data_IF_522942165174
#
_entry.id   IF_522942165174
#
_cell.length_a   1.000
_cell.length_b   1.000
_cell.length_c   1.000
_cell.angle_alpha   90.00
_cell.angle_beta   90.00
_cell.angle_gamma   90.00
#
_symmetry.space_group_name_H-M   'P 1'
#
loop_
_entity.id
_entity.type
_entity.pdbx_description
1 polymer ?
#
# COMPACT_ATOMS: atom_id res chain seq x y z
N UNK A 1 2.09 -22.06 20.84
CA UNK A 1 3.30 -22.88 19.78
C UNK A 1 1.98 -23.79 18.89
N UNK A 2 0.69 -23.49 19.07
CA UNK A 2 -0.28 -24.42 17.76
C UNK A 2 -0.72 -22.86 17.04
N UNK A 3 -0.20 -21.71 17.40
CA UNK A 3 -0.68 -20.87 16.42
C UNK A 3 0.41 -20.71 15.11
N UNK A 4 1.36 -21.26 14.92
CA UNK A 4 2.46 -21.43 13.81
C UNK A 4 2.10 -21.65 13.20
N UNK A 5 1.68 -23.57 13.24
CA UNK A 5 0.99 -24.12 12.34
C UNK A 5 -0.36 -24.25 11.38
N UNK A 6 -1.16 -22.98 12.13
CA UNK A 6 -2.06 -22.46 11.33
C UNK A 6 -1.70 -20.78 10.79
N UNK A 7 -1.17 -21.18 9.34
CA UNK A 7 -0.59 -19.63 9.13
C UNK A 7 -1.88 -18.38 8.30
N UNK A 8 -1.49 -17.39 8.76
CA UNK A 8 -2.42 -16.60 8.55
C UNK A 8 -2.78 -15.78 7.12
N UNK A 9 -3.92 -15.01 7.46
CA UNK A 9 -4.56 -14.55 6.21
C UNK A 9 -4.08 -12.94 6.90
N UNK A 10 -3.64 -12.25 5.72
CA UNK A 10 -3.73 -11.12 5.29
C UNK A 10 -4.33 -10.16 4.33
N UNK A 11 -5.12 -9.35 4.39
CA UNK A 11 -5.59 -8.87 3.03
C UNK A 11 -5.18 -7.78 2.79
N UNK A 12 -4.13 -7.25 1.95
CA UNK A 12 -4.05 -5.50 1.54
C UNK A 12 -4.73 -5.26 0.37
N UNK A 13 -5.03 -3.97 0.44
CA UNK A 13 -5.83 -3.46 -0.73
C UNK A 13 -4.71 -2.09 -1.05
N UNK A 14 -5.13 -1.88 -1.95
CA UNK A 14 -4.02 -1.19 -3.08
C UNK A 14 -4.61 -0.13 -4.04
N UNK A 15 -4.57 1.11 -3.74
CA UNK A 15 -5.87 2.12 -4.26
C UNK A 15 -4.59 3.12 -4.68
N UNK A 16 -5.27 4.07 -5.87
CA UNK A 16 -4.59 5.46 -6.23
C UNK A 16 -4.26 5.06 -7.91
N UNK A 17 -3.86 6.21 -8.06
CA UNK A 17 -3.74 6.73 -9.73
C UNK A 17 -3.28 5.56 -10.40
N UNK A 18 -3.58 5.26 -11.66
CA UNK A 18 -3.02 4.81 -12.73
C UNK A 18 -1.64 5.25 -13.53
N UNK A 19 -0.78 4.24 -13.11
CA UNK A 19 0.83 4.60 -13.76
C UNK A 19 1.49 5.38 -12.75
N UNK A 20 1.19 4.82 -11.22
CA UNK A 20 2.00 5.56 -9.98
C UNK A 20 2.86 4.18 -9.31
N UNK A 21 3.23 2.92 -10.42
CA UNK A 21 4.30 2.08 -9.85
C UNK A 21 3.49 1.24 -8.79
N UNK A 22 2.51 0.78 -8.56
CA UNK A 22 1.28 0.19 -7.49
C UNK A 22 1.83 -1.13 -7.69
N UNK A 23 1.60 -1.83 -8.90
CA UNK A 23 2.24 -3.63 -9.17
C UNK A 23 3.76 -3.44 -8.85
N UNK A 24 4.02 -2.68 -9.53
CA UNK A 24 5.97 -2.65 -9.27
C UNK A 24 6.30 -2.38 -7.70
N UNK A 25 5.58 -1.72 -7.10
CA UNK A 25 5.47 -1.83 -5.53
C UNK A 25 5.14 -3.17 -4.65
N UNK A 26 4.08 -3.67 -5.10
CA UNK A 26 4.11 -5.36 -4.87
C UNK A 26 4.36 -6.37 -5.38
N UNK A 27 4.93 -6.08 -6.82
CA UNK A 27 6.49 -7.25 -7.04
C UNK A 27 7.28 -6.99 -5.96
N UNK A 28 7.55 -5.85 -6.10
CA UNK A 28 9.24 -5.62 -4.86
C UNK A 28 8.75 -6.27 -3.92
N UNK A 29 7.99 -5.99 -3.03
CA UNK A 29 7.98 -6.03 -1.73
C UNK A 29 7.33 -7.51 -1.59
N UNK A 30 7.01 -8.27 -2.05
CA UNK A 30 6.60 -10.17 -1.80
C UNK A 30 7.58 -10.34 -3.06
N UNK A 31 8.45 -10.24 -3.62
CA UNK A 31 9.58 -10.81 -4.68
C UNK A 31 8.40 -11.66 -5.90
N UNK A 32 7.10 -11.64 -5.61
CA UNK A 32 6.57 -12.61 -6.66
C UNK A 32 6.40 -11.50 -8.02
N UNK A 33 6.10 -12.21 -9.23
CA UNK A 33 5.22 -11.60 -10.42
C UNK A 33 3.59 -12.26 -9.99
N UNK A 34 3.07 -11.07 -9.60
CA UNK A 34 1.51 -11.45 -9.61
C UNK A 34 0.60 -10.94 -10.48
N UNK A 35 1.63 -10.09 -12.03
CA UNK A 35 0.64 -9.77 -12.39
C UNK A 35 1.50 -9.78 -14.21
N UNK A 36 1.70 -11.15 -14.43
CA UNK A 36 1.94 -11.54 -15.77
C UNK A 36 1.58 -11.51 -16.91
N UNK A 37 0.46 -11.20 -16.82
CA UNK A 37 -0.63 -11.00 -18.27
C UNK A 37 -1.61 -9.57 -18.27
N UNK A 38 -0.92 -8.32 -17.36
CA UNK A 38 -1.60 -7.16 -17.29
C UNK A 38 -1.57 -6.52 -18.87
N UNK A 39 -2.87 -6.49 -19.16
CA UNK A 39 -3.08 -5.46 -20.24
C UNK A 39 -3.46 -4.17 -19.64
N UNK A 40 -2.54 -3.34 -20.37
CA UNK A 40 -2.43 -1.93 -19.75
C UNK A 40 -3.18 -1.39 -21.35
N UNK A 41 -4.62 -0.47 -21.17
CA UNK A 41 -4.98 -0.37 -22.22
C UNK A 41 -4.82 1.18 -22.61
N UNK A 42 -5.16 1.69 -24.04
CA UNK A 42 -5.13 3.20 -24.58
C UNK A 42 -5.43 4.03 -24.08
N UNK A 43 -5.22 5.05 -24.23
CA UNK A 43 -5.26 6.35 -23.83
C UNK A 43 -7.20 6.18 -23.95
N UNK A 44 -7.87 5.95 -25.25
CA UNK A 44 -9.18 6.49 -25.75
C UNK A 44 -9.91 4.84 -24.82
N UNK A 45 -9.68 3.82 -24.66
CA UNK A 45 -10.12 2.68 -23.95
C UNK A 45 -9.87 3.35 -22.06
N UNK A 46 -9.16 4.56 -21.66
CA UNK A 46 -9.15 4.71 -20.30
C UNK A 46 -10.34 5.93 -20.01
N UNK A 47 -11.06 6.50 -21.00
CA UNK A 47 -11.86 7.28 -20.85
C UNK A 47 -13.05 6.69 -20.34
N UNK A 48 -13.70 5.55 -20.59
CA UNK A 48 -14.87 5.54 -20.23
C UNK A 48 -14.57 3.56 -19.35
N UNK A 49 -13.43 3.68 -18.94
CA UNK A 49 -12.96 2.81 -17.95
C UNK A 49 -13.70 2.84 -16.44
N UNK A 50 -14.52 1.82 -16.15
CA UNK A 50 -15.02 1.46 -14.93
C UNK A 50 -13.67 0.60 -13.50
N UNK A 51 -14.18 1.61 -12.54
CA UNK A 51 -12.95 0.36 -11.33
C UNK A 51 -13.37 -1.13 -11.86
N UNK A 52 -12.70 -1.73 -11.70
CA UNK A 52 -12.34 -3.10 -11.89
C UNK A 52 -11.55 -3.53 -10.07
N UNK A 53 -12.10 -4.58 -9.63
CA UNK A 53 -11.54 -5.13 -8.20
C UNK A 53 -10.59 -7.08 -8.58
N UNK A 54 -9.58 -6.87 -8.65
CA UNK A 54 -8.88 -7.88 -9.14
C UNK A 54 -8.10 -8.52 -7.74
N UNK A 55 -8.82 -9.71 -7.33
CA UNK A 55 -8.01 -10.43 -6.12
C UNK A 55 -7.05 -11.13 -6.30
N UNK A 56 -5.86 -11.15 -5.85
CA UNK A 56 -4.95 -12.13 -6.32
C UNK A 56 -4.32 -12.49 -5.22
N UNK A 57 -4.07 -14.01 -4.76
CA UNK A 57 -3.67 -14.46 -3.40
C UNK A 57 -2.25 -15.28 -3.71
N UNK A 58 -1.05 -15.14 -2.57
CA UNK A 58 -0.16 -15.71 -2.58
C UNK A 58 0.31 -16.48 -1.29
N UNK A 59 0.79 -17.67 -1.43
CA UNK A 59 1.42 -17.58 -0.07
C UNK A 59 2.67 -17.64 -0.48
N UNK A 60 2.69 -16.86 0.76
CA UNK A 60 4.19 -16.63 1.45
C UNK A 60 4.69 -17.42 2.85
N UNK A 61 6.00 -18.00 2.67
CA UNK A 61 6.60 -17.76 3.91
C UNK A 61 8.01 -16.77 4.40
N UNK A 62 7.37 -16.48 5.33
CA UNK A 62 8.47 -15.18 6.22
C UNK A 62 9.09 -15.90 7.45
N UNK A 63 10.00 -15.74 7.67
CA UNK A 63 10.67 -16.64 8.89
C UNK A 63 10.45 -17.89 9.29
N UNK A 64 10.15 -18.44 8.76
CA UNK A 64 9.28 -20.18 8.86
C UNK A 64 7.34 -19.82 9.20
N UNK A 65 7.04 -18.58 8.76
CA UNK A 65 5.35 -18.53 9.13
C UNK A 65 5.05 -18.73 7.85
N UNK A 66 3.96 -19.61 7.70
CA UNK A 66 3.21 -19.23 6.12
C UNK A 66 2.33 -18.15 6.34
N UNK A 67 2.26 -17.46 5.23
CA UNK A 67 1.23 -16.16 5.50
C UNK A 67 0.41 -16.29 4.29
N UNK A 68 -0.58 -16.09 4.26
CA UNK A 68 -1.95 -15.98 3.14
C UNK A 68 -2.26 -14.88 2.47
N UNK A 69 -0.98 -14.13 1.97
CA UNK A 69 -1.46 -12.72 1.43
C UNK A 69 -2.20 -12.64 0.34
N UNK A 70 -3.76 -11.90 0.42
CA UNK A 70 -4.64 -11.52 -0.25
C UNK A 70 -4.83 -9.97 -1.09
N UNK A 71 -4.27 -9.91 -2.37
CA UNK A 71 -3.55 -8.46 -2.66
C UNK A 71 -4.84 -7.99 -3.70
N UNK A 72 -5.48 -6.79 -3.01
CA UNK A 72 -6.51 -6.27 -3.77
C UNK A 72 -6.36 -5.08 -4.35
N UNK A 73 -6.44 -5.15 -6.13
CA UNK A 73 -5.96 -4.25 -6.53
C UNK A 73 -7.40 -3.56 -7.53
N UNK A 74 -7.25 -2.44 -7.65
CA UNK A 74 -8.56 -1.44 -8.30
C UNK A 74 -8.17 -1.03 -9.51
N UNK A 75 -7.59 -1.39 -10.31
CA UNK A 75 -7.29 -0.90 -12.00
C UNK A 75 -8.20 -0.07 -11.93
N UNK A 76 -8.37 1.23 -13.00
CA UNK A 76 -9.28 2.12 -13.24
C UNK A 76 -9.22 3.24 -12.33
N UNK A 77 -8.74 2.69 -11.28
CA UNK A 77 -9.24 4.31 -10.26
C UNK A 77 -8.73 5.05 -10.67
N UNK A 78 -9.58 6.40 -10.78
CA UNK A 78 -8.40 7.89 -11.48
C UNK A 78 -8.75 8.11 -12.72
N UNK A 79 -8.81 7.12 -13.67
CA UNK A 79 -8.31 6.70 -15.25
C UNK A 79 -9.86 7.91 -15.93
N UNK A 80 -11.24 7.58 -15.17
CA UNK A 80 -12.13 8.08 -16.01
C UNK A 80 -12.28 9.57 -15.84
N UNK A 81 -12.30 10.13 -16.49
CA UNK A 81 -13.49 12.22 -16.61
C UNK A 81 -13.92 11.82 -15.78
N UNK A 82 -15.07 11.31 -15.35
CA UNK A 82 -15.74 11.41 -14.23
C UNK A 82 -15.57 9.94 -13.28
N UNK A 83 -15.36 10.69 -12.19
CA UNK A 83 -14.57 9.78 -10.94
C UNK A 83 -15.48 10.02 -9.80
N UNK A 84 -16.55 10.58 -10.02
CA UNK A 84 -17.84 10.44 -9.04
C UNK A 84 -18.06 9.03 -8.09
N UNK A 85 -17.75 7.96 -9.10
CA UNK A 85 -18.75 6.67 -8.95
C UNK A 85 -17.64 5.42 -8.22
N UNK A 86 -16.29 5.78 -8.31
CA UNK A 86 -14.84 4.94 -8.58
C UNK A 86 -14.86 4.73 -7.23
N UNK A 87 -15.06 5.69 -6.02
CA UNK A 87 -14.55 5.41 -4.64
C UNK A 87 -16.29 4.16 -4.26
N UNK A 88 -17.40 4.16 -5.14
CA UNK A 88 -18.48 3.54 -4.23
C UNK A 88 -18.45 2.54 -4.36
N UNK A 89 -17.73 1.91 -5.75
CA UNK A 89 -17.32 0.62 -5.89
C UNK A 89 -16.55 0.16 -5.12
N UNK A 90 -15.79 0.77 -4.40
CA UNK A 90 -14.54 0.23 -3.22
C UNK A 90 -15.11 0.07 -2.17
N UNK A 91 -15.51 0.77 -1.39
CA UNK A 91 -16.67 0.81 -0.44
C UNK A 91 -17.41 -0.05 -0.58
N UNK A 92 -18.38 -0.39 -1.28
CA UNK A 92 -19.28 -1.65 -1.77
C UNK A 92 -18.88 -2.91 -1.67
N UNK A 93 -17.30 -2.75 -2.34
CA UNK A 93 -16.65 -3.95 -2.08
C UNK A 93 -16.35 -4.48 -0.47
N UNK A 94 -15.87 -3.64 0.41
CA UNK A 94 -15.07 -3.45 1.53
C UNK A 94 -16.50 -3.87 2.30
N UNK A 95 -17.44 -3.29 2.43
CA UNK A 95 -18.76 -3.49 3.08
C UNK A 95 -18.95 -4.83 2.88
N UNK A 96 -19.49 -5.42 1.33
CA UNK A 96 -19.78 -6.66 0.96
C UNK A 96 -19.06 -7.76 1.69
N UNK A 97 -17.03 -7.80 2.06
CA UNK A 97 -16.24 -8.48 2.78
C UNK A 97 -16.78 -8.71 3.96
N UNK A 98 -16.82 -7.52 4.92
CA UNK A 98 -17.43 -6.84 6.15
C UNK A 98 -18.79 -8.04 6.35
N UNK A 99 -19.71 -8.21 5.56
CA UNK A 99 -21.05 -8.66 5.34
C UNK A 99 -21.38 -9.83 5.25
N UNK A 100 -19.99 -10.58 4.61
CA UNK A 100 -19.87 -12.00 4.53
C UNK A 100 -19.30 -12.66 5.47
N UNK A 101 -18.24 -11.85 6.11
CA UNK A 101 -17.65 -11.89 7.55
C UNK A 101 -18.62 -11.91 9.26
N UNK A 102 -19.58 -11.42 8.93
CA UNK A 102 -20.58 -11.30 9.52
C UNK A 102 -21.57 -12.21 9.43
N UNK A 103 -22.16 -12.68 8.29
CA UNK A 103 -22.81 -13.51 7.92
C UNK A 103 -22.46 -15.27 8.30
N UNK A 104 -21.08 -15.34 7.95
CA UNK A 104 -20.42 -16.61 7.94
C UNK A 104 -20.30 -16.84 10.05
N UNK A 105 -19.85 -15.77 10.56
CA UNK A 105 -19.84 -14.96 12.05
C UNK A 105 -20.94 -16.32 12.87
N UNK A 106 -22.18 -15.47 12.35
CA UNK A 106 -23.62 -15.62 12.67
C UNK A 106 -23.92 -17.21 12.15
N UNK A 107 -23.41 -17.64 11.24
CA UNK A 107 -24.22 -19.25 11.11
C UNK A 107 -23.82 -20.00 11.88
N UNK A 108 -24.20 -21.42 11.53
CA UNK A 108 -23.87 -22.63 11.90
C UNK A 108 -22.35 -23.29 12.43
N UNK A 109 -21.96 -22.91 10.97
CA UNK A 109 -20.71 -23.13 10.27
C UNK A 109 -19.63 -22.87 11.05
N UNK A 110 -19.17 -21.88 12.35
CA UNK A 110 -18.31 -21.81 12.95
C UNK A 110 -16.84 -22.07 12.76
N UNK A 111 -16.88 -23.24 12.13
CA UNK A 111 -15.34 -23.99 12.49
C UNK A 111 -14.57 -23.03 11.85
N UNK A 112 -14.33 -23.29 10.36
CA UNK A 112 -13.94 -23.07 8.81
C UNK A 112 -14.17 -21.44 8.27
N UNK A 113 -13.89 -20.42 9.68
CA UNK A 113 -14.31 -19.14 9.07
C UNK A 113 -13.16 -18.51 8.17
N UNK A 114 -13.48 -18.24 6.99
CA UNK A 114 -12.02 -17.43 6.01
C UNK A 114 -12.71 -15.89 6.43
N UNK A 115 -10.95 -15.20 6.72
CA UNK A 115 -11.44 -13.98 6.88
C UNK A 115 -10.85 -13.13 5.58
N UNK A 116 -12.00 -12.69 5.10
CA UNK A 116 -11.78 -11.92 3.43
C UNK A 116 -11.55 -10.25 3.50
N UNK A 117 -12.00 -9.98 5.00
CA UNK A 117 -12.06 -8.43 5.45
C UNK A 117 -10.76 -7.25 5.23
N UNK A 118 -10.62 -6.57 4.69
CA UNK A 118 -9.54 -6.15 4.01
C UNK A 118 -8.99 -5.01 5.30
N UNK A 119 -7.51 -5.69 5.71
CA UNK A 119 -7.16 -5.61 6.94
C UNK A 119 -6.00 -3.97 6.94
N UNK A 120 -5.72 -3.71 5.56
CA UNK A 120 -4.94 -2.64 5.06
C UNK A 120 -4.92 -2.24 3.89
N UNK A 121 -5.52 -0.94 3.79
CA UNK A 121 -5.39 -0.08 2.66
C UNK A 121 -4.31 0.90 1.92
N UNK A 122 -3.64 0.28 1.13
CA UNK A 122 -2.08 1.38 0.64
C UNK A 122 -2.97 2.52 -0.30
N UNK A 123 -2.68 3.81 0.04
CA UNK A 123 -3.20 4.61 -0.63
C UNK A 123 -1.73 5.31 -1.16
N UNK A 124 -2.16 5.16 -2.68
CA UNK A 124 -0.35 5.96 -3.63
C UNK A 124 -1.28 7.00 -3.88
N UNK A 125 -0.18 8.23 -3.30
CA UNK A 125 -0.27 9.63 -3.65
C UNK A 125 0.84 9.74 -5.12
N UNK A 126 -0.17 11.02 -5.58
CA UNK A 126 0.97 10.89 -6.79
C UNK A 126 2.24 12.42 -6.32
N UNK A 127 3.41 11.91 -7.06
CA UNK A 127 4.49 12.73 -6.49
C UNK A 127 3.97 14.01 -7.20
N UNK A 128 3.59 14.37 -8.23
CA UNK A 128 3.50 15.29 -9.04
C UNK A 128 2.64 16.82 -8.88
N UNK A 129 1.92 16.50 -7.66
CA UNK A 129 1.07 17.25 -7.20
C UNK A 129 1.80 18.14 -6.12
N UNK A 130 1.40 18.92 -5.75
CA UNK A 130 1.39 20.03 -4.10
C UNK A 130 1.13 19.87 -2.88
N UNK A 131 0.23 18.30 -2.98
CA UNK A 131 -0.53 18.63 -1.85
C UNK A 131 -1.68 16.94 -2.49
N UNK A 132 -2.43 17.09 -1.74
CA UNK A 132 -3.58 16.08 -1.56
C UNK A 132 -4.78 16.39 -2.74
N UNK A 133 -4.94 15.35 -3.60
CA UNK A 133 -6.22 16.41 -3.93
C UNK A 133 -7.21 15.73 -3.80
N UNK A 134 -8.23 16.93 -4.27
CA UNK A 134 -9.22 17.02 -3.81
C UNK A 134 -10.42 15.01 -4.07
N UNK A 135 -10.20 14.70 -4.73
CA UNK A 135 -10.34 13.22 -4.85
C UNK A 135 -9.77 12.47 -3.84
N UNK A 136 -8.26 12.23 -3.89
CA UNK A 136 -7.75 11.55 -2.65
C UNK A 136 -8.41 12.07 -1.07
N UNK A 137 -8.91 13.22 -0.81
CA UNK A 137 -9.89 13.49 0.36
C UNK A 137 -10.73 13.23 0.31
N UNK A 138 -11.84 13.08 -0.76
CA UNK A 138 -12.72 12.47 -0.19
C UNK A 138 -12.60 10.88 -0.15
N UNK A 139 -11.86 10.16 -0.82
CA UNK A 139 -11.93 9.03 -0.41
C UNK A 139 -11.62 8.77 0.75
N UNK A 140 -9.89 8.97 1.10
CA UNK A 140 -9.91 8.68 2.19
C UNK A 140 -10.79 9.26 3.36
N UNK A 141 -11.11 10.43 3.33
CA UNK A 141 -12.76 10.26 3.93
C UNK A 141 -13.86 9.52 4.42
N UNK A 142 -14.25 9.25 2.86
CA UNK A 142 -15.05 7.67 2.80
C UNK A 142 -14.64 6.29 3.82
N UNK A 143 -13.14 5.88 3.29
CA UNK A 143 -12.62 4.83 4.24
C UNK A 143 -12.40 4.54 5.83
N UNK A 144 -11.84 5.48 5.83
CA UNK A 144 -10.97 5.93 7.05
C UNK A 144 -11.75 5.38 8.07
N UNK A 145 -12.95 5.11 8.61
CA UNK A 145 -13.64 4.52 9.58
C UNK A 145 -14.06 3.54 9.45
N UNK A 146 -13.67 2.62 8.12
CA UNK A 146 -13.67 0.94 7.68
C UNK A 146 -12.63 0.20 7.57
N UNK A 147 -11.45 1.12 7.03
CA UNK A 147 -9.74 0.41 6.84
C UNK A 147 -8.96 1.02 7.40
N UNK A 148 -7.61 0.39 7.96
CA UNK A 148 -6.74 0.62 8.25
C UNK A 148 -6.13 1.49 6.87
N UNK A 149 -5.99 2.70 6.81
CA UNK A 149 -5.26 3.48 5.41
C UNK A 149 -3.89 4.34 5.90
N UNK A 150 -2.65 3.47 5.12
CA UNK A 150 -1.42 3.53 4.98
C UNK A 150 -1.28 4.54 3.67
N UNK A 151 -1.16 5.92 3.76
CA UNK A 151 -0.48 6.66 2.93
C UNK A 151 1.13 6.56 2.44
N UNK A 152 1.00 6.68 1.20
CA UNK A 152 2.19 6.29 0.11
C UNK A 152 2.70 7.16 -0.50
N UNK A 153 3.55 7.70 -0.58
CA UNK A 153 4.06 9.08 -2.04
C UNK A 153 4.76 7.53 -2.96
N UNK A 154 3.97 7.83 -3.84
CA UNK A 154 4.53 6.60 -5.38
C UNK A 154 5.73 7.43 -5.54
N UNK A 155 6.33 6.64 -6.63
CA UNK A 155 7.79 7.11 -7.14
C UNK A 155 8.28 8.66 -6.62
N UNK A 156 9.12 7.87 -5.44
CA UNK A 156 9.41 9.45 -4.93
C UNK A 156 11.16 9.81 -5.45
N UNK A 157 11.64 8.58 -6.53
CA UNK A 157 12.56 9.59 -6.83
C UNK A 157 12.63 10.71 -7.78
N UNK A 158 11.27 10.97 -8.22
CA UNK A 158 11.07 11.77 -8.83
C UNK A 158 11.35 13.74 -7.95
N UNK A 159 11.45 13.58 -6.93
CA UNK A 159 11.02 14.38 -5.62
C UNK A 159 12.70 14.66 -5.31
N UNK A 160 13.10 15.57 -4.91
CA UNK A 160 14.92 15.97 -4.49
C UNK A 160 14.18 15.67 -2.80
N UNK A 161 15.26 15.90 -2.14
CA UNK A 161 15.05 15.26 -0.58
C UNK A 161 14.28 16.80 0.27
N UNK A 162 14.50 18.37 -0.21
CA UNK A 162 13.80 19.11 0.04
C UNK A 162 12.23 19.36 -0.50
N UNK A 163 12.19 18.72 -1.64
CA UNK A 163 10.87 18.30 -2.15
C UNK A 163 9.83 17.35 -1.16
N UNK A 164 10.63 16.26 -1.03
CA UNK A 164 9.90 15.19 -0.47
C UNK A 164 9.39 15.67 1.11
N UNK A 165 10.35 16.09 1.73
CA UNK A 165 10.27 17.00 3.05
C UNK A 165 8.85 17.84 3.21
N UNK A 166 8.59 18.50 1.95
CA UNK A 166 7.91 19.56 1.99
C UNK A 166 6.46 18.70 2.02
N UNK A 167 6.59 18.10 0.78
CA UNK A 167 5.11 17.16 0.37
C UNK A 167 4.69 16.22 1.61
N UNK A 168 5.47 15.62 2.32
CA UNK A 168 5.24 14.95 3.38
C UNK A 168 4.80 16.00 4.78
N UNK A 169 5.00 16.90 4.86
CA UNK A 169 4.67 17.91 5.57
C UNK A 169 3.02 18.80 5.34
N UNK A 170 2.92 18.76 3.76
CA UNK A 170 1.77 19.05 3.51
C UNK A 170 0.50 18.35 3.50
N UNK A 171 0.94 17.17 3.22
CA UNK A 171 -0.10 15.83 3.28
C UNK A 171 0.00 15.77 4.44
N UNK A 172 0.37 15.68 5.55
CA UNK A 172 -0.13 15.62 7.22
C UNK A 172 -0.22 16.68 7.65
N UNK A 173 -0.45 17.84 7.56
CA UNK A 173 -1.29 19.05 7.50
C UNK A 173 -2.53 19.03 6.63
N UNK A 174 -3.00 18.61 5.98
CA UNK A 174 -4.29 18.55 4.79
C UNK A 174 -4.53 17.25 5.99
N UNK A 175 -4.40 16.08 5.84
CA UNK A 175 -5.00 15.01 6.47
C UNK A 175 -5.37 15.56 8.12
N UNK A 176 -4.38 16.17 8.56
CA UNK A 176 -5.03 17.08 10.12
C UNK A 176 -6.10 17.76 10.03
N UNK A 177 -6.05 18.86 8.54
CA UNK A 177 -7.04 19.77 8.68
C UNK A 177 -8.21 19.00 8.44
N UNK A 178 -8.24 17.76 7.64
CA UNK A 178 -10.10 16.95 6.67
C UNK A 178 -10.42 16.02 7.89
N UNK A 179 -9.45 15.82 9.17
CA UNK A 179 -10.09 14.81 9.89
C UNK A 179 -9.46 13.44 9.17
N UNK A 180 -8.67 13.18 8.69
CA UNK A 180 -8.76 11.87 8.07
C UNK A 180 -7.85 11.10 9.12
N UNK A 181 -8.90 9.90 9.34
CA UNK A 181 -7.50 9.50 10.74
C UNK A 181 -6.96 7.77 9.77
N UNK A 182 -5.67 8.09 9.51
CA UNK A 182 -4.49 7.11 9.23
C UNK A 182 -4.27 6.13 9.93
N UNK A 183 -4.10 5.31 9.60
CA UNK A 183 -3.31 3.92 10.72
C UNK A 183 -1.67 4.52 11.29
N UNK A 184 -2.08 4.73 12.76
CA UNK A 184 -0.99 4.84 13.64
C UNK A 184 -0.15 3.20 14.19
N UNK A 185 0.68 3.83 14.43
CA UNK A 185 1.73 2.31 15.03
C UNK A 185 1.23 2.37 16.55
N UNK A 186 1.13 1.60 17.07
CA UNK A 186 0.83 1.68 18.35
C UNK A 186 1.94 1.92 18.96
N UNK A 187 2.04 2.37 20.20
CA UNK A 187 2.99 3.46 20.71
C UNK A 187 3.50 1.47 21.89
N UNK A 188 5.21 1.74 21.51
CA UNK A 188 6.02 0.77 22.05
C UNK A 188 5.32 0.82 23.84
N UNK A 189 5.10 -0.35 24.07
CA UNK A 189 5.13 -0.74 25.72
C UNK A 189 6.11 -0.10 26.53
N UNK A 190 5.55 0.51 27.86
CA UNK A 190 6.97 0.89 28.71
C UNK A 190 8.02 0.05 28.63
N UNK A 191 7.74 -1.55 28.55
CA UNK A 191 8.60 -2.71 28.78
C UNK A 191 9.73 -3.34 27.90
N UNK A 192 9.54 -2.45 26.52
CA UNK A 192 9.73 -2.72 25.46
C UNK A 192 11.64 -2.05 25.36
N UNK A 193 12.67 -2.49 24.66
CA UNK A 193 13.58 -1.90 24.45
C UNK A 193 13.47 -0.74 24.03
N UNK A 194 14.24 0.07 24.64
CA UNK A 194 14.96 1.24 24.28
C UNK A 194 15.24 1.80 22.53
N UNK A 195 15.82 0.47 21.60
CA UNK A 195 16.02 0.93 21.01
C UNK A 195 14.75 0.49 19.93
N UNK A 196 13.84 -0.48 20.40
CA UNK A 196 12.96 -0.77 19.49
C UNK A 196 11.67 0.65 19.62
N UNK A 197 11.83 0.98 20.91
CA UNK A 197 11.04 2.59 21.16
C UNK A 197 11.38 3.56 20.08
N UNK A 198 12.87 3.72 20.00
CA UNK A 198 13.33 4.68 18.51
C UNK A 198 13.09 4.02 17.58
N UNK A 199 13.34 2.99 17.01
CA UNK A 199 12.36 2.28 15.59
C UNK A 199 11.08 2.45 15.52
N UNK A 200 10.57 2.49 16.41
CA UNK A 200 8.71 2.83 16.03
C UNK A 200 8.65 4.20 15.66
N UNK A 201 9.47 5.11 16.76
CA UNK A 201 9.50 6.24 16.60
C UNK A 201 9.90 7.13 15.43
N UNK A 202 10.84 6.33 14.49
CA UNK A 202 11.34 6.41 13.14
C UNK A 202 10.56 6.43 12.22
N UNK A 203 9.89 5.04 12.52
CA UNK A 203 8.95 4.68 11.61
C UNK A 203 7.33 5.63 11.55
N UNK A 204 7.03 5.77 12.75
CA UNK A 204 6.27 7.03 13.09
C UNK A 204 5.99 8.21 12.36
N UNK A 205 7.59 9.10 12.30
CA UNK A 205 7.75 10.10 11.81
C UNK A 205 8.10 9.85 9.97
N UNK A 206 8.56 8.64 9.71
CA UNK A 206 8.52 8.50 8.10
C UNK A 206 7.19 8.28 7.49
N UNK A 207 6.07 8.17 8.10
CA UNK A 207 4.69 8.61 7.90
C UNK A 207 4.39 10.22 6.95
N UNK A 208 4.16 10.02 5.68
CA UNK A 208 3.66 9.25 4.48
C UNK A 208 5.06 8.69 3.96
N UNK A 209 4.90 7.38 3.56
CA UNK A 209 6.12 6.48 3.41
C UNK A 209 6.76 6.98 1.67
N UNK A 210 7.96 7.36 1.43
CA UNK A 210 8.04 7.45 0.35
C UNK A 210 8.72 6.62 -0.33
N UNK A 211 8.13 5.97 -1.34
CA UNK A 211 8.78 4.54 -1.99
C UNK A 211 8.58 4.93 -3.53
N UNK A 212 10.04 3.49 -3.37
CA UNK A 212 10.43 3.48 -5.33
C UNK A 212 10.07 1.79 -5.45
N UNK A 213 9.40 1.56 -6.09
CA UNK A 213 9.26 0.27 -6.55
C UNK A 213 10.37 -0.04 -8.04
N UNK A 214 11.42 -1.50 -7.65
CA UNK A 214 11.67 -1.54 -9.11
C UNK A 214 11.88 -3.61 -8.85
N UNK A 215 11.19 -3.70 -10.32
CA UNK A 215 11.37 -5.45 -10.78
C UNK A 215 13.07 -5.78 -11.47
N UNK A 216 13.91 -4.22 -12.24
CA UNK A 216 15.05 -4.83 -12.32
C UNK A 216 16.05 -5.28 -11.49
N UNK A 217 17.46 -5.91 -12.02
CA UNK A 217 17.97 -5.40 -11.09
C UNK A 217 19.09 -5.39 -11.78
N UNK A 218 20.51 -4.35 -10.98
CA UNK A 218 21.64 -3.60 -11.53
C UNK A 218 22.32 -4.25 -11.16
N UNK A 219 23.46 -4.23 -11.38
CA UNK A 219 24.81 -4.45 -10.85
C UNK A 219 25.60 -3.68 -10.54
N UNK A 220 25.80 -3.21 -9.14
CA UNK A 220 26.45 -1.92 -8.23
C UNK A 220 27.39 -2.80 -7.46
N UNK A 221 28.74 -2.07 -7.54
CA UNK A 221 29.98 -2.69 -7.00
C UNK A 221 30.41 -3.96 -6.56
N UNK A 222 29.79 -4.81 -7.50
CA UNK A 222 29.56 -6.37 -7.73
C UNK A 222 28.31 -7.39 -7.22
N UNK A 223 27.48 -6.56 -6.40
CA UNK A 223 26.33 -6.87 -5.96
C UNK A 223 25.34 -6.69 -6.87
N UNK A 224 24.27 -7.72 -7.36
CA UNK A 224 22.90 -7.65 -7.74
C UNK A 224 22.08 -6.70 -7.33
N UNK A 225 21.56 -6.03 -7.16
CA UNK A 225 20.44 -5.12 -6.17
C UNK A 225 19.48 -4.64 -7.24
N UNK A 226 18.13 -4.60 -6.34
CA UNK A 226 16.92 -4.04 -7.32
C UNK A 226 16.96 -2.11 -7.23
N UNK A 227 17.09 -1.82 -8.22
CA UNK A 227 17.25 -0.57 -8.26
C UNK A 227 16.69 0.22 -10.36
N UNK A 228 16.80 1.47 -9.95
CA UNK A 228 16.30 2.34 -11.46
C UNK A 228 17.46 2.70 -11.91
N UNK A 229 17.76 2.65 -13.14
CA UNK A 229 19.06 2.83 -13.81
C UNK A 229 18.56 4.28 -14.51
N UNK A 230 18.99 5.39 -14.61
CA UNK A 230 19.02 6.78 -15.14
C UNK A 230 20.29 6.82 -15.66
N UNK A 231 20.49 8.06 -16.79
CA UNK A 231 21.34 8.94 -17.45
C UNK A 231 22.47 9.55 -16.12
N UNK A 232 22.13 9.81 -15.44
CA UNK A 232 22.33 10.78 -14.16
C UNK A 232 23.29 10.25 -13.01
N UNK A 233 22.74 8.38 -12.95
CA UNK A 233 22.32 7.98 -11.58
C UNK A 233 21.95 6.46 -11.41
N UNK A 234 21.94 5.61 -10.29
CA UNK A 234 21.24 4.69 -9.93
C UNK A 234 20.62 4.89 -8.37
N UNK A 235 19.13 4.78 -8.85
CA UNK A 235 18.47 4.71 -7.53
C UNK A 235 17.78 3.22 -6.96
N UNK A 236 18.45 2.89 -5.76
CA UNK A 236 18.95 1.49 -5.12
C UNK A 236 17.36 1.76 -4.56
N UNK A 237 16.46 0.66 -4.79
CA UNK A 237 15.25 0.37 -4.08
C UNK A 237 15.56 -0.04 -2.38
N UNK A 238 16.29 -0.90 -1.94
CA UNK A 238 16.64 -1.46 -0.66
C UNK A 238 18.07 -0.02 0.16
N UNK A 239 17.80 0.89 -0.44
CA UNK A 239 18.78 1.69 0.59
C UNK A 239 17.91 2.75 1.45
N UNK A 240 17.89 2.69 2.65
CA UNK A 240 17.14 3.63 3.20
C UNK A 240 17.62 4.72 3.28
N UNK A 241 18.96 5.60 2.56
CA UNK A 241 19.21 6.98 2.09
C UNK A 241 18.16 7.64 0.81
N UNK A 242 18.33 6.66 0.28
CA UNK A 242 17.81 6.87 -1.44
C UNK A 242 15.80 6.44 -0.74
N UNK A 243 15.57 5.88 -0.09
CA UNK A 243 13.75 5.71 0.56
C UNK A 243 13.41 5.01 1.50
N UNK A 244 12.29 5.03 1.97
CA UNK A 244 11.07 4.45 2.86
C UNK A 244 10.69 3.02 2.54
N UNK A 245 11.25 2.43 1.44
CA UNK A 245 10.60 0.84 1.34
C UNK A 245 10.93 0.10 2.03
N UNK A 246 12.54 -0.22 2.52
CA UNK A 246 12.71 -0.92 3.47
C UNK A 246 11.41 -0.24 4.84
N UNK A 247 11.19 0.42 5.39
CA UNK A 247 10.60 1.57 6.28
C UNK A 247 9.02 0.49 6.27
N UNK A 248 8.45 0.58 4.95
CA UNK A 248 7.05 0.10 4.72
C UNK A 248 7.35 -1.45 4.72
N UNK A 249 8.30 -2.45 4.23
CA UNK A 249 8.64 -3.38 4.81
C UNK A 249 8.35 -3.95 5.81
N UNK A 250 9.34 -3.06 6.93
CA UNK A 250 9.19 -3.64 8.48
C UNK A 250 8.05 -3.26 8.67
N UNK A 251 7.51 -2.25 8.57
CA UNK A 251 5.79 -1.99 8.98
C UNK A 251 4.76 -2.98 8.94
N UNK A 252 5.05 -4.11 7.66
CA UNK A 252 4.26 -4.71 7.12
C UNK A 252 4.61 -5.90 7.95
N UNK A 253 5.93 -6.27 8.73
CA UNK A 253 6.15 -7.92 9.39
C UNK A 253 5.94 -7.67 10.72
#
# INVERSE_FOLDING_TARGET
RKSVKKGFEFTLMVVGESGLGKSTLINSLFLTDLYPERYIPGAAEKIERTVQIEASTVEIEERGVKLRLTVVDTPGYGDAINSQDCFKTIIQYIDNQFERYLHDESGLNRRHIVDNRVHCCFYFISPFGHGLKPLDVEFMKAIHSKVNIVPVIAKADTLTLRERDRLKRRVLDEISEHGIRIYQLPDADSDEDEEFKEQTRVLKASIPFAVIGSNQLIEVKGKKIRGRLYPWGVVEVENPEHNDFLKLRTMLV
#
